data_IF_140341951716
#
_entry.id   IF_140341951716
#
_cell.length_a   1.000
_cell.length_b   1.000
_cell.length_c   1.000
_cell.angle_alpha   90.00
_cell.angle_beta   90.00
_cell.angle_gamma   90.00
#
_symmetry.space_group_name_H-M   'P 1'
#
loop_
_entity.id
_entity.type
_entity.pdbx_description
1 polymer ?
#
# COMPACT_ATOMS: atom_id res chain seq x y z
N UNK A 1 -0.67 9.38 -16.61
CA UNK A 1 -1.29 9.18 -15.48
C UNK A 1 0.45 8.11 -14.97
N UNK A 2 -0.23 7.92 -14.11
CA UNK A 2 1.35 7.31 -13.27
C UNK A 2 0.96 5.57 -13.43
N UNK A 3 -0.13 5.26 -13.83
CA UNK A 3 -0.52 3.66 -14.72
C UNK A 3 -0.56 4.14 -16.19
N UNK A 4 0.07 3.00 -17.21
CA UNK A 4 -0.02 2.54 -18.53
C UNK A 4 -0.95 0.97 -18.40
N UNK A 5 -1.68 1.30 -19.06
CA UNK A 5 -2.74 0.15 -19.22
C UNK A 5 -2.91 -0.53 -17.61
N UNK A 6 -3.06 -0.05 -16.86
CA UNK A 6 -3.33 -0.65 -15.71
C UNK A 6 -2.00 -1.03 -15.09
N UNK A 7 -1.14 -0.94 -15.60
CA UNK A 7 0.13 -1.50 -15.11
C UNK A 7 1.31 -0.39 -14.69
N UNK A 8 1.78 -0.35 -13.40
CA UNK A 8 2.50 0.73 -12.79
C UNK A 8 4.16 0.32 -13.20
N UNK A 9 5.26 1.21 -13.65
CA UNK A 9 6.72 1.58 -13.65
C UNK A 9 7.11 2.64 -13.27
N UNK A 10 7.95 1.94 -12.42
CA UNK A 10 8.64 3.45 -11.51
C UNK A 10 9.26 3.02 -10.16
N UNK A 11 9.54 3.82 -9.69
CA UNK A 11 9.93 4.18 -8.13
C UNK A 11 8.89 3.85 -6.99
N UNK A 12 8.70 3.11 -5.91
CA UNK A 12 7.89 3.19 -4.78
C UNK A 12 9.03 3.30 -3.77
N UNK A 13 8.52 3.77 -2.66
CA UNK A 13 9.01 4.54 -1.10
C UNK A 13 8.36 3.86 -0.04
N UNK A 14 9.08 2.76 1.04
CA UNK A 14 8.05 2.36 2.11
C UNK A 14 8.80 3.26 3.23
N UNK A 15 7.93 3.36 3.97
CA UNK A 15 8.78 3.76 6.00
C UNK A 15 8.63 2.37 6.52
N UNK A 16 9.88 1.92 6.96
CA UNK A 16 9.87 0.87 7.99
C UNK A 16 10.64 1.19 9.08
N UNK A 17 9.91 0.47 10.30
CA UNK A 17 10.67 0.27 11.66
C UNK A 17 11.63 -0.77 11.18
N UNK A 18 12.89 -0.08 11.75
CA UNK A 18 14.42 -0.36 12.00
C UNK A 18 14.68 -2.11 12.25
N UNK A 19 13.70 -2.55 12.90
CA UNK A 19 13.27 -4.01 13.63
C UNK A 19 12.96 -5.16 12.00
N UNK A 20 12.91 -4.10 10.99
CA UNK A 20 12.18 -5.08 10.22
C UNK A 20 12.80 -4.99 9.10
N UNK A 21 14.29 -3.99 8.92
CA UNK A 21 15.31 -2.95 7.74
C UNK A 21 15.75 -4.55 7.31
N UNK A 22 16.19 -5.94 7.62
CA UNK A 22 16.31 -6.93 7.02
C UNK A 22 15.32 -7.59 5.89
N UNK A 23 14.62 -7.74 5.94
CA UNK A 23 13.12 -7.70 5.46
C UNK A 23 12.56 -6.71 4.49
N UNK A 24 12.94 -5.90 4.00
CA UNK A 24 12.48 -5.04 3.48
C UNK A 24 11.03 -5.09 2.04
N UNK A 25 10.90 -6.78 1.99
CA UNK A 25 9.56 -7.09 1.18
C UNK A 25 8.74 -8.13 1.88
N UNK A 26 8.97 -8.34 2.62
CA UNK A 26 7.48 -8.87 4.52
C UNK A 26 6.55 -7.87 4.23
N UNK A 27 5.34 -8.76 3.62
CA UNK A 27 3.88 -8.25 4.28
C UNK A 27 3.39 -8.51 5.34
N UNK A 28 4.57 -9.40 6.60
CA UNK A 28 3.93 -10.09 7.61
C UNK A 28 3.29 -9.34 8.53
N UNK A 29 3.55 -7.85 8.85
CA UNK A 29 3.06 -6.80 9.56
C UNK A 29 2.35 -7.05 9.18
N UNK A 30 1.51 -6.51 7.72
CA UNK A 30 0.09 -6.07 7.38
C UNK A 30 -0.33 -7.88 7.28
N UNK A 31 0.06 -8.79 7.48
CA UNK A 31 -0.33 -9.99 7.03
C UNK A 31 -1.02 -10.17 8.86
N UNK A 32 -0.23 -9.92 9.80
CA UNK A 32 -0.76 -10.25 11.39
C UNK A 32 -1.70 -9.37 11.90
N UNK A 33 -1.23 -7.91 11.29
CA UNK A 33 -2.42 -7.53 11.63
C UNK A 33 -3.87 -6.46 10.91
N UNK A 34 -3.76 -6.60 10.08
CA UNK A 34 -4.73 -5.99 9.20
C UNK A 34 -4.56 -4.67 9.05
N UNK A 35 -4.97 -3.94 7.77
CA UNK A 35 -4.50 -2.53 7.53
C UNK A 35 -6.39 -2.22 6.49
N UNK A 36 -6.13 -0.76 5.91
CA UNK A 36 -6.95 -0.73 5.62
C UNK A 36 -7.59 -1.01 4.36
N UNK A 37 -6.21 -1.60 3.60
CA UNK A 37 -6.82 -2.56 2.63
C UNK A 37 -6.19 -3.95 2.09
N UNK A 38 -6.35 -4.55 3.77
CA UNK A 38 -6.00 -5.91 3.90
C UNK A 38 -6.55 -6.72 5.30
N UNK A 39 -7.36 -7.11 4.83
CA UNK A 39 -7.65 -8.53 5.79
C UNK A 39 -6.45 -9.02 6.56
N UNK A 40 -6.83 -8.69 8.12
CA UNK A 40 -5.69 -10.30 8.99
C UNK A 40 -5.49 -11.60 8.22
N UNK A 41 -4.80 -12.26 7.95
CA UNK A 41 -4.20 -12.92 6.94
C UNK A 41 -4.12 -12.80 5.49
N UNK A 42 -4.26 -11.53 5.11
CA UNK A 42 -4.05 -11.27 3.90
C UNK A 42 -2.55 -10.20 3.56
N UNK A 43 -1.39 -10.72 3.23
CA UNK A 43 -0.06 -9.95 3.80
C UNK A 43 -0.31 -8.98 2.32
N UNK A 44 0.57 -7.85 2.92
CA UNK A 44 -0.24 -6.64 1.84
C UNK A 44 1.65 -5.92 2.03
N UNK A 45 2.16 -5.59 1.07
CA UNK A 45 2.78 -3.68 1.06
C UNK A 45 2.02 -2.60 0.73
N UNK A 46 2.34 -1.79 1.96
CA UNK A 46 1.58 -0.21 1.70
C UNK A 46 3.30 0.59 1.38
N UNK A 47 3.02 1.50 0.21
CA UNK A 47 4.26 2.18 -0.48
C UNK A 47 3.76 3.60 -1.15
N UNK A 48 4.47 4.06 -0.97
CA UNK A 48 3.83 5.24 -2.12
C UNK A 48 4.72 5.91 -2.90
N UNK A 49 4.27 6.53 -4.02
CA UNK A 49 4.98 7.38 -4.95
C UNK A 49 6.11 8.13 -5.19
N UNK A 50 5.73 8.47 -3.59
CA UNK A 50 6.72 9.95 -3.44
C UNK A 50 7.31 9.83 -2.23
N UNK A 51 8.95 9.60 -1.56
CA UNK A 51 9.69 9.33 -0.37
C UNK A 51 8.33 10.19 0.89
N UNK A 52 8.51 11.62 0.53
CA UNK A 52 7.81 12.27 1.74
C UNK A 52 6.21 11.92 2.24
N UNK A 53 5.67 11.46 1.18
CA UNK A 53 4.07 10.65 1.40
C UNK A 53 4.47 9.41 2.42
N UNK A 54 5.57 8.84 1.90
CA UNK A 54 5.77 7.50 3.07
C UNK A 54 6.13 7.51 3.96
N UNK A 55 7.01 8.48 4.43
CA UNK A 55 7.36 9.21 5.34
C UNK A 55 6.10 10.25 6.39
N UNK A 56 4.88 10.74 5.58
CA UNK A 56 4.23 11.26 6.67
C UNK A 56 3.09 10.24 6.74
N UNK A 57 2.53 8.97 5.69
CA UNK A 57 2.04 7.72 6.64
C UNK A 57 2.50 7.03 7.35
N UNK A 58 3.97 6.90 7.66
CA UNK A 58 4.51 7.19 9.16
C UNK A 58 4.29 7.44 10.08
N UNK A 59 4.22 8.89 9.83
CA UNK A 59 3.80 9.84 10.60
C UNK A 59 2.35 10.00 11.65
N UNK A 60 1.66 9.33 11.59
CA UNK A 60 0.09 9.09 12.12
C UNK A 60 0.14 10.02 13.66
N UNK A 61 0.21 9.39 14.54
CA UNK A 61 0.18 9.94 15.70
C UNK A 61 1.83 10.39 16.75
N UNK A 62 1.70 11.07 17.11
CA UNK A 62 2.89 11.38 18.44
C UNK A 62 4.35 12.05 17.30
N UNK A 63 5.58 11.55 18.26
CA UNK A 63 6.51 12.04 17.52
C UNK A 63 7.25 10.96 16.12
N UNK A 64 7.71 11.53 15.10
CA UNK A 64 8.77 10.49 14.33
C UNK A 64 9.23 9.64 14.82
N UNK A 65 9.00 8.17 15.05
CA UNK A 65 9.99 7.23 15.45
C UNK A 65 11.14 6.85 14.79
N UNK A 66 12.20 6.58 14.59
CA UNK A 66 13.28 5.85 13.59
C UNK A 66 12.85 5.48 12.86
N UNK A 67 13.05 5.91 11.85
CA UNK A 67 12.56 4.85 10.42
C UNK A 67 13.33 4.60 9.80
N UNK A 68 13.21 3.37 8.59
CA UNK A 68 14.44 3.36 7.20
C UNK A 68 13.53 3.54 6.29
N UNK A 69 13.76 4.64 5.36
CA UNK A 69 13.23 4.98 3.69
C UNK A 69 13.63 4.14 3.09
N UNK A 70 13.22 3.01 2.66
CA UNK A 70 13.55 2.18 1.38
C UNK A 70 12.77 2.40 0.11
N UNK A 71 13.59 2.44 -0.97
CA UNK A 71 13.16 2.24 -2.56
C UNK A 71 13.07 1.30 -3.19
N UNK A 72 12.22 1.18 -3.87
CA UNK A 72 11.95 0.03 -4.64
C UNK A 72 12.09 0.23 -6.08
N UNK A 73 12.37 -0.49 -7.05
CA UNK A 73 12.21 -0.58 -8.32
C UNK A 73 10.73 -1.62 -8.70
N UNK A 74 10.05 -0.98 -9.29
CA UNK A 74 8.36 -1.18 -9.55
C UNK A 74 8.14 -1.62 -10.82
N UNK A 75 7.53 -3.30 -11.61
CA UNK A 75 6.85 -3.26 -12.65
C UNK A 75 5.91 -4.23 -12.04
N UNK A 76 4.82 -3.69 -12.21
CA UNK A 76 3.48 -4.01 -11.26
C UNK A 76 2.20 -4.10 -11.97
N UNK A 77 1.68 -4.94 -12.20
CA UNK A 77 0.24 -5.05 -12.95
C UNK A 77 -0.62 -6.31 -12.63
N UNK A 78 -1.73 -6.37 -12.86
CA UNK A 78 -2.59 -5.25 -13.01
C UNK A 78 -2.78 -4.26 -12.00
N UNK A 79 -3.02 -3.03 -11.85
CA UNK A 79 -3.53 -2.47 -10.80
C UNK A 79 -4.56 -1.70 -10.52
N UNK A 80 -5.58 -1.83 -9.84
CA UNK A 80 -6.61 -1.28 -9.76
C UNK A 80 -6.86 0.40 -9.45
N UNK A 81 -7.08 1.30 -10.29
CA UNK A 81 -6.90 2.40 -10.18
C UNK A 81 -8.18 3.51 -9.24
N UNK A 82 -7.98 3.46 -8.38
CA UNK A 82 -9.28 4.42 -7.12
C UNK A 82 -9.72 5.17 -7.84
N UNK A 83 -9.28 5.74 -8.20
CA UNK A 83 -9.32 7.49 -8.83
C UNK A 83 -10.33 7.36 -10.15
N UNK A 84 -10.36 5.74 -10.77
CA UNK A 84 -11.42 6.15 -11.89
C UNK A 84 -13.32 5.46 -10.98
N UNK A 85 -13.51 6.74 -10.84
CA UNK A 85 -15.00 6.87 -10.41
C UNK A 85 -16.16 5.50 -10.42
N UNK A 86 -15.87 5.52 -11.91
CA UNK A 86 -16.92 4.26 -12.95
C UNK A 86 -16.49 3.23 -12.34
N UNK A 87 -15.11 2.85 -12.23
CA UNK A 87 -14.77 1.65 -11.89
C UNK A 87 -14.93 1.14 -10.68
N UNK A 88 -14.95 2.28 -9.75
CA UNK A 88 -14.58 2.41 -8.11
C UNK A 88 -16.20 1.80 -8.05
N UNK A 89 -17.20 2.05 -8.79
CA UNK A 89 -18.92 2.02 -8.65
C UNK A 89 -18.97 0.60 -9.06
N UNK A 90 -18.16 0.37 -10.01
CA UNK A 90 -18.78 -1.20 -10.26
C UNK A 90 -18.06 -2.23 -9.46
N UNK A 91 -17.61 -1.89 -8.46
CA UNK A 91 -17.23 -2.28 -6.59
C UNK A 91 -18.07 -2.29 -6.09
N UNK A 92 -19.06 -1.20 -6.02
CA UNK A 92 -20.15 -0.30 -4.79
C UNK A 92 -19.78 0.51 -4.02
N UNK A 93 -18.46 0.62 -4.34
CA UNK A 93 -17.21 1.39 -3.34
C UNK A 93 -17.82 3.49 -4.14
N UNK A 94 -17.21 4.29 -2.93
CA UNK A 94 -17.22 5.52 -3.48
C UNK A 94 -15.64 5.99 -2.76
N UNK A 95 -15.27 7.26 -3.46
CA UNK A 95 -13.98 7.95 -2.82
C UNK A 95 -14.06 8.15 -1.18
N UNK A 96 -15.56 8.38 -0.96
CA UNK A 96 -15.74 8.87 0.95
C UNK A 96 -16.07 7.53 1.45
N UNK A 97 -15.85 6.26 0.86
CA UNK A 97 -15.81 4.67 1.62
C UNK A 97 -14.61 4.49 2.13
N UNK A 98 -13.52 4.78 0.21
CA UNK A 98 -12.31 4.58 0.77
C UNK A 98 -11.54 5.81 1.75
N UNK A 99 -11.78 7.06 2.01
CA UNK A 99 -11.66 7.83 3.00
C UNK A 99 -11.83 7.68 4.16
N UNK A 100 -12.92 6.80 4.88
CA UNK A 100 -13.83 6.29 6.21
C UNK A 100 -12.46 6.48 6.94
N UNK A 101 -12.36 7.06 8.30
CA UNK A 101 -11.47 6.91 8.84
C UNK A 101 -11.76 5.77 10.09
N UNK A 102 -12.90 5.63 10.51
CA UNK A 102 -13.63 4.99 10.92
C UNK A 102 -13.27 3.53 11.05
N UNK A 103 -12.45 2.63 9.88
CA UNK A 103 -12.14 1.33 9.12
C UNK A 103 -11.12 0.65 10.46
N UNK A 104 -10.30 1.60 11.10
CA UNK A 104 -9.59 0.82 12.49
C UNK A 104 -9.85 0.73 13.54
N UNK A 105 -11.44 1.03 13.89
CA UNK A 105 -12.33 1.24 15.02
C UNK A 105 -13.24 -0.33 14.34
N UNK A 106 -14.03 -0.25 13.14
CA UNK A 106 -14.28 -1.02 12.43
C UNK A 106 -13.65 -2.49 12.54
N UNK A 107 -12.58 -2.50 12.11
CA UNK A 107 -11.45 -3.94 12.15
C UNK A 107 -11.52 -4.42 13.95
N UNK A 108 -11.06 -3.06 14.86
CA UNK A 108 -11.25 -3.67 16.13
C UNK A 108 -12.19 -4.55 16.87
N UNK A 109 -13.55 -3.42 16.06
CA UNK A 109 -14.94 -4.14 16.82
C UNK A 109 -14.96 -5.52 16.32
N UNK A 110 -14.23 -6.30 15.00
CA UNK A 110 -14.40 -7.21 14.33
C UNK A 110 -16.06 -7.12 13.60
N UNK A 111 -16.16 -5.21 13.33
CA UNK A 111 -17.14 -5.16 11.87
C UNK A 111 -16.61 -4.88 10.64
N UNK A 112 -17.34 -5.45 9.52
CA UNK A 112 -17.37 -5.32 8.12
C UNK A 112 -16.47 -4.09 7.78
N UNK A 113 -15.52 -4.04 7.38
CA UNK A 113 -14.42 -2.88 6.46
C UNK A 113 -14.63 -3.28 5.29
N UNK A 114 -15.55 -2.59 4.38
CA UNK A 114 -15.51 -1.99 2.90
C UNK A 114 -14.05 -2.18 2.34
N UNK A 115 -12.90 -1.32 2.54
CA UNK A 115 -12.01 -1.67 2.33
C UNK A 115 -11.04 -2.72 2.37
N UNK A 116 -11.18 -4.02 2.60
CA UNK A 116 -11.12 -4.87 3.18
C UNK A 116 -11.75 -5.89 2.33
N UNK A 117 -13.05 -5.72 1.99
CA UNK A 117 -14.02 -6.28 1.17
C UNK A 117 -14.06 -6.25 -0.56
N UNK A 118 -13.27 -4.77 -0.84
CA UNK A 118 -12.93 -4.48 -2.11
C UNK A 118 -11.49 -5.19 -2.35
N UNK A 119 -10.64 -5.15 -1.26
CA UNK A 119 -9.41 -5.68 -1.62
C UNK A 119 -9.46 -7.09 -2.15
N UNK A 120 -10.54 -7.86 -1.02
CA UNK A 120 -10.47 -9.50 -0.95
C UNK A 120 -11.02 -9.52 -2.50
N UNK A 121 -12.21 -8.93 -3.13
CA UNK A 121 -12.96 -9.00 -4.17
C UNK A 121 -11.58 -8.86 -5.76
N UNK A 122 -10.87 -7.10 -5.39
CA UNK A 122 -9.60 -7.42 -6.60
C UNK A 122 -8.78 -7.78 -6.25
N UNK A 123 -7.95 -9.34 -5.35
CA UNK A 123 -7.61 -10.20 -5.64
C UNK A 123 -8.20 -11.14 -6.21
N UNK A 124 -9.40 -11.08 -5.92
CA UNK A 124 -10.27 -12.64 -6.77
C UNK A 124 -9.94 -12.19 -8.05
N UNK A 125 -10.51 -11.13 -8.73
CA UNK A 125 -10.35 -11.17 -10.10
C UNK A 125 -9.32 -10.59 -10.38
N UNK A 126 -7.85 -10.74 -9.63
CA UNK A 126 -6.59 -11.07 -10.55
C UNK A 126 -5.58 -9.88 -10.69
N UNK A 127 -6.12 -8.75 -9.95
CA UNK A 127 -5.43 -7.54 -9.54
C UNK A 127 -3.99 -7.60 -8.50
N UNK A 128 -2.93 -7.28 -8.76
CA UNK A 128 -1.93 -7.40 -7.83
C UNK A 128 -2.21 -6.41 -6.75
N UNK A 129 -2.68 -5.38 -6.97
CA UNK A 129 -2.65 -4.32 -5.90
C UNK A 129 -3.82 -3.41 -6.81
N UNK A 130 -4.11 -2.02 -5.90
CA UNK A 130 -4.60 -0.70 -6.07
C UNK A 130 -3.31 0.52 -6.06
N UNK A 131 -3.80 1.60 -6.33
CA UNK A 131 -3.46 2.86 -6.68
C UNK A 131 -4.71 3.78 -5.59
N UNK A 132 -3.79 4.32 -4.84
CA UNK A 132 -4.95 5.78 -3.90
C UNK A 132 -4.25 6.44 -3.39
N UNK A 133 -4.93 7.58 -3.28
CA UNK A 133 -4.90 8.75 -2.60
C UNK A 133 -4.26 8.15 -0.95
N UNK A 134 -3.25 9.22 -0.57
CA UNK A 134 -2.91 8.94 0.63
C UNK A 134 -3.76 9.36 1.76
N UNK A 135 -4.20 9.29 3.11
CA UNK A 135 -5.12 10.02 3.93
C UNK A 135 -4.24 10.45 4.69
N UNK A 136 -2.89 10.54 5.08
CA UNK A 136 -2.36 11.41 5.79
C UNK A 136 -2.88 12.87 5.55
N UNK A 137 -2.15 13.15 7.16
CA UNK A 137 -2.49 14.67 7.09
C UNK A 137 -1.64 15.59 6.37
N UNK A 138 -1.92 16.49 6.16
CA UNK A 138 -1.05 17.57 5.20
C UNK A 138 -1.04 17.17 3.41
N UNK A 139 -1.59 15.86 3.14
CA UNK A 139 -1.76 15.35 1.50
C UNK A 139 -2.55 15.74 0.89
N UNK A 140 -2.45 16.01 -0.65
CA UNK A 140 -3.10 16.19 -1.48
C UNK A 140 -3.58 15.15 -2.26
N UNK A 141 -4.92 15.42 -3.00
CA UNK A 141 -5.15 14.20 -4.03
C UNK A 141 -4.14 13.72 -4.99
N UNK A 142 -2.57 14.61 -4.99
CA UNK A 142 -1.61 13.99 -5.92
C UNK A 142 -0.52 13.09 -5.14
N UNK A 143 -0.72 13.12 -3.62
CA UNK A 143 -0.16 12.36 -3.22
C UNK A 143 -0.86 10.70 -3.24
N UNK A 144 -0.17 9.68 -3.81
CA UNK A 144 -0.33 8.54 -4.21
C UNK A 144 0.16 7.30 -3.23
N UNK A 145 -0.53 6.53 -3.04
CA UNK A 145 0.33 5.32 -2.65
C UNK A 145 0.22 3.98 -3.47
N UNK A 146 0.78 2.94 -3.62
CA UNK A 146 0.02 1.74 -4.51
C UNK A 146 0.66 0.71 -3.35
N UNK A 147 -0.88 0.32 -2.77
CA UNK A 147 -0.96 -1.04 -1.47
C UNK A 147 -0.72 -1.90 -2.66
N UNK A 148 -0.16 -3.44 -2.61
CA UNK A 148 0.50 -4.68 -3.24
C UNK A 148 0.09 -5.60 -2.07
N UNK A 149 -1.05 -6.79 -2.86
CA UNK A 149 -1.16 -7.96 -2.30
C UNK A 149 -0.40 -9.14 -2.57
N UNK A 150 0.00 -8.69 -4.07
CA UNK A 150 1.37 -9.74 -4.83
C UNK A 150 1.95 -9.01 -5.19
N UNK A 151 3.44 -8.97 -5.27
CA UNK A 151 4.47 -7.76 -5.57
C UNK A 151 5.67 -9.25 -6.36
N UNK A 152 5.62 -10.38 -6.32
CA UNK A 152 6.95 -11.17 -6.96
C UNK A 152 5.63 -12.23 -7.66
N UNK A 153 6.04 -11.98 -8.80
CA UNK A 153 5.64 -13.00 -9.75
C UNK A 153 6.20 -13.32 -11.42
N UNK A 154 5.82 -14.05 -12.36
CA UNK A 154 6.82 -13.63 -13.54
C UNK A 154 6.84 -12.74 -14.36
N UNK A 155 5.34 -12.45 -14.37
CA UNK A 155 4.94 -10.70 -14.75
C UNK A 155 4.65 -9.49 -13.66
N UNK A 156 5.03 -9.95 -12.76
CA UNK A 156 4.71 -8.84 -11.51
C UNK A 156 6.48 -8.71 -10.52
N UNK A 157 6.63 -7.55 -10.96
CA UNK A 157 8.57 -7.62 -9.93
C UNK A 157 8.28 -5.95 -8.98
N UNK A 158 8.84 -6.28 -7.83
CA UNK A 158 9.22 -5.51 -6.91
C UNK A 158 10.95 -5.63 -6.47
N UNK A 159 11.17 -4.74 -6.57
CA UNK A 159 13.36 -4.87 -6.35
C UNK A 159 13.67 -3.82 -5.36
N UNK A 160 14.31 -4.67 -4.52
CA UNK A 160 14.75 -3.19 -3.27
C UNK A 160 15.98 -1.86 -4.27
N UNK A 161 16.10 -1.39 -3.55
CA UNK A 161 17.22 -0.78 -4.30
C UNK A 161 17.94 -0.37 -2.95
N UNK A 162 19.28 -1.78 -3.12
CA UNK A 162 20.39 -1.42 -1.90
C UNK A 162 21.19 -2.12 -2.68
N UNK A 163 22.28 -1.59 -3.73
CA UNK A 163 23.50 -1.65 -4.45
C UNK A 163 24.21 -2.35 -3.85
N UNK A 164 24.72 -1.85 -2.31
CA UNK A 164 25.62 -1.97 -1.47
C UNK A 164 25.27 -3.11 0.25
N UNK A 165 24.33 -3.83 0.40
CA UNK A 165 23.82 -4.50 0.80
C UNK A 165 23.88 -3.81 2.11
N UNK A 166 23.23 -2.65 2.16
CA UNK A 166 23.52 -1.83 3.33
C UNK A 166 21.97 -2.00 4.43
N UNK A 167 20.64 -3.03 4.26
CA UNK A 167 20.03 -3.47 4.83
C UNK A 167 20.68 -4.41 5.12
N UNK A 168 21.12 -5.45 4.61
CA UNK A 168 21.82 -6.67 5.16
C UNK A 168 22.70 -6.70 6.54
N UNK A 169 23.23 -5.29 6.55
CA UNK A 169 24.44 -5.05 7.90
C UNK A 169 23.59 -4.86 8.93
N UNK A 170 22.69 -3.70 8.67
CA UNK A 170 22.04 -3.56 10.47
C UNK A 170 21.90 -4.46 11.66
#
# INVERSE_FOLDING_TARGET
MPLDEGRYRGPLFRALNPVYAREPLSGRGAEKYGGRFNAKGTPALYTALDPATALREAYQVGDLQPTILVSYHADLGPIFDTRDEAALAQYGMTASVLADPGWRSAMLDRRAVPTQDLAAQLIKDGLVGLLVRSFAPGTTPTNLNLVLWRWSSPDTRLTVVDDEDRLGRL
#
